data_IF_850051255382
#
_entry.id   IF_850051255382
#
_cell.length_a   1.000
_cell.length_b   1.000
_cell.length_c   1.000
_cell.angle_alpha   90.00
_cell.angle_beta   90.00
_cell.angle_gamma   90.00
#
_symmetry.space_group_name_H-M   'P 1'
#
loop_
_entity.id
_entity.type
_entity.pdbx_description
1 polymer ?
#
# COMPACT_ATOMS: atom_id res chain seq x y z
N UNK A 1 -47.95 -0.30 26.20
CA UNK A 1 -48.93 0.29 25.85
C UNK A 1 -48.49 1.98 25.41
N UNK A 2 -47.87 2.60 24.32
CA UNK A 2 -48.01 3.85 24.04
C UNK A 2 -47.29 3.81 22.32
N UNK A 3 -48.32 4.22 21.45
CA UNK A 3 -47.83 3.90 19.75
C UNK A 3 -47.49 5.74 20.03
N UNK A 4 -46.34 5.57 19.38
CA UNK A 4 -46.07 6.97 18.39
C UNK A 4 -45.70 6.64 17.12
N UNK A 5 -46.57 6.97 16.26
CA UNK A 5 -46.45 6.87 14.84
C UNK A 5 -45.81 8.97 14.50
N UNK A 6 -44.64 8.56 14.08
CA UNK A 6 -44.13 9.68 13.01
C UNK A 6 -43.56 9.18 11.94
N UNK A 7 -44.28 9.08 10.70
CA UNK A 7 -44.14 8.94 9.36
C UNK A 7 -43.73 10.42 8.67
N UNK A 8 -42.21 10.19 8.07
CA UNK A 8 -41.30 11.42 7.71
C UNK A 8 -41.41 10.72 6.03
N UNK A 9 -42.29 10.83 5.21
CA UNK A 9 -42.34 10.79 4.10
C UNK A 9 -42.01 12.44 3.02
N UNK A 10 -40.86 12.75 2.36
CA UNK A 10 -40.23 13.32 1.75
C UNK A 10 -39.79 12.57 -0.14
N UNK A 11 -40.50 13.47 -0.94
CA UNK A 11 -40.98 13.14 -2.09
C UNK A 11 -39.20 12.97 -3.40
N UNK A 12 -39.50 12.16 -4.23
CA UNK A 12 -38.48 11.96 -5.48
C UNK A 12 -38.61 13.21 -6.18
N UNK A 13 -37.60 13.73 -6.63
CA UNK A 13 -37.91 14.63 -7.90
C UNK A 13 -36.90 14.13 -9.22
N UNK A 14 -37.48 13.92 -10.22
CA UNK A 14 -37.61 13.26 -11.08
C UNK A 14 -37.41 15.29 -12.23
N UNK A 15 -36.07 14.94 -12.55
CA UNK A 15 -36.03 15.53 -14.19
C UNK A 15 -34.75 15.06 -14.63
N UNK A 16 -34.86 14.40 -15.83
CA UNK A 16 -35.12 14.50 -17.06
C UNK A 16 -34.56 15.85 -17.63
N UNK A 17 -33.04 15.23 -17.92
CA UNK A 17 -33.30 15.61 -19.62
C UNK A 17 -32.04 15.10 -20.84
N UNK A 18 -32.33 14.36 -20.98
CA UNK A 18 -31.30 13.42 -22.35
C UNK A 18 -31.02 14.35 -23.26
N UNK A 19 -29.54 14.72 -23.93
CA UNK A 19 -29.34 15.46 -24.35
C UNK A 19 -28.25 14.90 -25.27
N UNK A 20 -29.22 13.82 -26.64
CA UNK A 20 -28.45 13.56 -27.90
C UNK A 20 -27.47 14.81 -28.66
N UNK A 21 -26.32 14.72 -28.08
CA UNK A 21 -25.80 16.11 -28.94
C UNK A 21 -24.24 14.94 -30.13
N UNK A 22 -25.27 14.51 -31.02
CA UNK A 22 -23.83 14.02 -32.18
C UNK A 22 -23.37 15.11 -33.25
N UNK A 23 -22.19 15.40 -33.11
CA UNK A 23 -21.47 15.82 -33.76
C UNK A 23 -20.51 14.85 -34.35
N UNK A 24 -21.06 14.20 -36.20
CA UNK A 24 -19.83 14.12 -36.33
C UNK A 24 -18.65 15.17 -37.28
N UNK A 25 -17.59 15.02 -37.33
CA UNK A 25 -16.58 15.28 -37.63
C UNK A 25 -15.44 14.33 -37.64
N UNK A 26 -15.15 13.49 -39.20
CA UNK A 26 -14.43 12.79 -39.52
C UNK A 26 -13.06 13.97 -39.98
N UNK A 27 -11.91 13.79 -38.93
CA UNK A 27 -10.62 14.25 -39.81
C UNK A 27 -9.74 13.43 -39.73
N UNK A 28 -9.64 12.79 -41.61
CA UNK A 28 -8.97 11.63 -41.91
C UNK A 28 -7.42 12.06 -41.87
N UNK A 29 -6.60 11.59 -40.26
CA UNK A 29 -5.10 11.33 -40.13
C UNK A 29 -4.52 10.25 -41.51
N UNK A 30 -3.44 10.98 -42.04
CA UNK A 30 -2.53 10.20 -42.40
C UNK A 30 -1.64 8.94 -41.87
N UNK A 31 -1.92 8.02 -42.00
CA UNK A 31 -1.10 6.95 -41.27
C UNK A 31 0.17 6.55 -42.02
N UNK A 32 1.49 7.06 -41.98
CA UNK A 32 3.02 6.84 -42.06
C UNK A 32 2.92 5.27 -41.49
N UNK A 33 3.50 4.38 -42.32
CA UNK A 33 3.64 3.16 -41.81
C UNK A 33 4.87 3.31 -41.97
N UNK A 34 5.62 3.28 -40.50
CA UNK A 34 6.87 2.70 -40.25
C UNK A 34 6.47 1.78 -39.56
N UNK A 35 7.43 0.43 -40.73
CA UNK A 35 7.05 -1.05 -40.47
C UNK A 35 8.60 -0.98 -39.19
N UNK A 36 8.43 -0.81 -38.07
CA UNK A 36 8.36 -1.15 -36.94
C UNK A 36 9.50 -2.71 -36.74
N UNK A 37 10.33 -3.04 -37.50
CA UNK A 37 11.33 -4.60 -36.74
C UNK A 37 11.63 -3.72 -35.39
N UNK A 38 10.91 -3.75 -34.56
CA UNK A 38 11.12 -3.29 -33.21
C UNK A 38 11.75 -5.07 -32.43
N UNK A 39 12.65 -5.57 -31.93
CA UNK A 39 12.94 -6.24 -31.94
C UNK A 39 11.95 -6.35 -30.66
N UNK A 40 12.00 -7.80 -30.73
CA UNK A 40 10.63 -8.46 -29.56
C UNK A 40 11.42 -9.65 -28.85
N UNK A 41 12.18 -8.40 -27.82
CA UNK A 41 12.89 -9.16 -26.50
C UNK A 41 11.74 -9.84 -26.31
N UNK A 42 12.40 -11.37 -25.96
CA UNK A 42 11.71 -12.60 -25.39
C UNK A 42 11.30 -11.96 -24.06
N UNK A 43 9.45 -11.20 -23.62
CA UNK A 43 9.10 -11.02 -22.30
C UNK A 43 9.55 -12.11 -21.34
N UNK A 44 10.53 -12.46 -21.32
CA UNK A 44 10.63 -13.79 -20.37
C UNK A 44 10.03 -13.00 -19.14
N UNK A 45 8.80 -13.56 -18.61
CA UNK A 45 8.29 -13.20 -17.50
C UNK A 45 9.20 -13.29 -16.11
N UNK A 46 10.37 -12.58 -15.86
CA UNK A 46 11.08 -12.17 -14.70
C UNK A 46 10.31 -12.42 -13.48
N UNK A 47 9.48 -13.24 -13.31
CA UNK A 47 8.96 -13.77 -11.71
C UNK A 47 10.15 -14.40 -11.14
N UNK A 48 10.66 -13.63 -10.39
CA UNK A 48 11.24 -13.76 -9.47
C UNK A 48 11.09 -14.30 -8.43
N UNK A 49 10.64 -15.25 -8.46
CA UNK A 49 9.92 -17.11 -7.36
C UNK A 49 10.57 -16.58 -6.32
N UNK A 50 9.63 -16.21 -5.38
CA UNK A 50 9.33 -15.95 -4.11
C UNK A 50 10.27 -16.76 -3.29
N UNK A 51 11.25 -16.36 -2.78
CA UNK A 51 12.31 -17.03 -1.77
C UNK A 51 11.73 -17.98 -0.85
N UNK A 52 12.60 -19.31 -0.91
CA UNK A 52 11.56 -20.61 -0.73
C UNK A 52 11.34 -20.19 1.26
N UNK A 53 11.91 -19.20 1.25
CA UNK A 53 12.12 -19.09 3.05
C UNK A 53 10.78 -17.84 3.66
N UNK A 54 9.93 -17.82 2.83
CA UNK A 54 8.86 -16.38 2.45
C UNK A 54 7.95 -17.59 3.15
N UNK A 55 7.39 -16.98 4.16
CA UNK A 55 5.72 -17.33 4.81
C UNK A 55 5.01 -17.07 3.45
N UNK A 56 3.35 -17.72 3.51
CA UNK A 56 2.93 -17.60 2.89
C UNK A 56 1.53 -16.44 2.45
N UNK A 57 1.90 -15.40 3.83
CA UNK A 57 1.53 -14.33 3.63
C UNK A 57 2.32 -13.11 3.18
N UNK A 58 3.92 -13.62 3.22
CA UNK A 58 4.43 -12.14 2.53
C UNK A 58 5.36 -12.47 0.92
N UNK A 59 4.78 -13.79 0.56
CA UNK A 59 4.62 -14.33 -0.69
C UNK A 59 3.21 -13.57 -1.61
N UNK A 60 2.04 -13.58 -0.94
CA UNK A 60 0.93 -12.90 -1.14
C UNK A 60 1.33 -11.29 -1.11
N UNK A 61 2.41 -10.85 0.12
CA UNK A 61 1.75 -9.29 -0.48
C UNK A 61 2.85 -8.96 -1.26
N UNK A 62 4.09 -9.80 -1.21
CA UNK A 62 4.93 -9.40 -2.81
C UNK A 62 4.41 -9.83 -4.49
N UNK A 63 3.19 -10.34 -4.37
CA UNK A 63 2.78 -10.62 -5.16
C UNK A 63 1.42 -9.09 -5.94
N UNK A 64 1.38 -8.99 -4.76
CA UNK A 64 0.61 -7.53 -4.44
C UNK A 64 1.23 -6.63 -4.98
N UNK A 65 2.44 -6.27 -4.45
CA UNK A 65 3.55 -5.44 -5.02
C UNK A 65 3.71 -5.35 -6.38
N UNK A 66 4.35 -6.55 -6.91
CA UNK A 66 4.27 -6.65 -8.03
C UNK A 66 3.58 -6.52 -9.38
N UNK A 67 2.39 -6.76 -9.14
CA UNK A 67 0.95 -5.90 -9.47
C UNK A 67 0.81 -4.55 -9.56
N UNK A 68 1.71 -3.60 -8.50
CA UNK A 68 1.12 -2.16 -8.13
C UNK A 68 -0.16 -2.24 -7.40
N UNK A 69 -0.50 -3.07 -6.75
CA UNK A 69 -1.49 -3.26 -5.77
C UNK A 69 -1.47 -3.25 -4.47
N UNK A 70 -2.43 -2.20 -3.63
CA UNK A 70 -2.28 -2.12 -2.03
C UNK A 70 -2.55 -3.72 -1.33
N UNK A 71 -1.54 -4.12 -0.95
CA UNK A 71 -1.72 -5.34 -0.07
C UNK A 71 -2.43 -5.19 1.05
N UNK A 72 -3.55 -5.29 1.10
CA UNK A 72 -4.86 -4.78 2.36
C UNK A 72 -5.28 -6.33 2.99
N UNK A 73 -4.44 -6.55 4.35
CA UNK A 73 -4.61 -7.52 4.71
C UNK A 73 -6.43 -7.63 5.38
N UNK A 74 -7.35 -6.38 5.53
CA UNK A 74 -8.59 -6.09 5.98
C UNK A 74 -9.61 -6.40 4.88
N UNK A 75 -8.91 -6.52 3.22
CA UNK A 75 -9.89 -7.06 3.14
C UNK A 75 -9.75 -8.87 2.12
N UNK A 76 -8.53 -9.24 2.52
CA UNK A 76 -8.20 -10.52 2.28
C UNK A 76 -8.24 -11.59 2.72
N UNK A 77 -9.22 -12.68 2.05
CA UNK A 77 -9.91 -13.89 2.54
C UNK A 77 -9.55 -14.38 3.70
N UNK A 78 -8.09 -14.60 3.43
CA UNK A 78 -7.18 -15.53 4.60
C UNK A 78 -6.77 -15.14 5.50
N UNK A 79 -6.99 -13.50 5.77
CA UNK A 79 -6.55 -12.83 6.47
C UNK A 79 -7.64 -12.03 8.05
N UNK A 80 -8.83 -11.88 7.52
CA UNK A 80 -9.58 -12.01 8.70
C UNK A 80 -10.31 -10.51 8.64
N UNK A 81 -11.21 -9.92 9.34
CA UNK A 81 -11.75 -8.51 8.76
C UNK A 81 -11.31 -7.19 9.03
N UNK A 82 -11.44 -6.23 9.06
CA UNK A 82 -10.80 -4.97 8.98
C UNK A 82 -11.10 -4.76 10.87
N UNK A 83 -9.66 -5.05 11.60
CA UNK A 83 -9.07 -5.06 12.58
C UNK A 83 -8.49 -3.54 13.44
N UNK A 84 -8.88 -3.28 14.59
CA UNK A 84 -8.03 -2.05 14.84
C UNK A 84 -6.43 -2.14 15.13
N UNK A 85 -5.58 -1.29 14.98
CA UNK A 85 -4.36 -1.90 15.46
C UNK A 85 -4.44 -1.44 16.55
N UNK A 86 -4.65 -0.86 17.64
CA UNK A 86 -4.99 -0.53 18.95
C UNK A 86 -5.15 -1.55 20.07
N UNK A 87 -6.13 -2.99 19.53
CA UNK A 87 -6.73 -3.87 20.00
C UNK A 87 -5.65 -5.17 19.95
N UNK A 88 -5.10 -5.53 20.79
CA UNK A 88 -4.07 -7.00 20.12
C UNK A 88 -4.92 -7.99 20.66
N UNK A 89 -5.77 -8.25 21.38
CA UNK A 89 -5.90 -9.73 21.68
C UNK A 89 -7.05 -10.36 20.03
N UNK A 90 -7.18 -9.47 18.93
CA UNK A 90 -7.81 -9.44 18.06
C UNK A 90 -7.25 -9.68 16.48
N UNK A 91 -5.57 -9.62 16.59
CA UNK A 91 -5.14 -9.60 15.39
C UNK A 91 -4.40 -11.05 15.51
N UNK A 92 -4.57 -11.84 14.05
CA UNK A 92 -3.80 -13.39 13.37
C UNK A 92 -2.32 -13.19 13.00
N UNK A 93 -1.45 -14.42 13.46
CA UNK A 93 -0.40 -14.53 13.06
C UNK A 93 -0.49 -14.82 11.80
N UNK A 94 -1.32 -14.65 11.03
CA UNK A 94 -1.15 -14.50 9.37
C UNK A 94 -1.19 -13.36 8.82
N UNK A 95 -1.09 -12.47 9.89
CA UNK A 95 -0.41 -10.89 9.12
C UNK A 95 0.94 -10.61 9.47
N UNK A 96 1.42 -11.46 10.19
CA UNK A 96 3.02 -11.15 10.69
C UNK A 96 3.77 -11.03 9.53
N UNK A 97 4.27 -10.02 8.94
CA UNK A 97 5.26 -9.68 8.21
C UNK A 97 6.80 -9.35 9.02
N UNK A 98 7.54 -10.65 8.43
CA UNK A 98 9.18 -10.04 9.40
C UNK A 98 9.60 -9.49 8.28
N UNK A 99 10.79 -8.69 9.20
CA UNK A 99 11.50 -7.18 9.22
C UNK A 99 12.47 -8.05 7.70
N UNK A 100 12.82 -8.82 7.53
CA UNK A 100 13.66 -9.70 6.42
C UNK A 100 12.94 -9.97 5.36
N UNK A 101 11.77 -9.91 5.19
CA UNK A 101 10.69 -9.50 4.09
C UNK A 101 11.00 -8.42 3.26
N UNK A 102 10.50 -7.96 4.20
CA UNK A 102 10.65 -5.96 3.85
C UNK A 102 12.23 -5.15 3.24
N UNK A 103 13.03 -5.71 4.38
CA UNK A 103 13.96 -5.09 4.36
C UNK A 103 15.12 -6.14 3.15
N UNK A 104 14.68 -7.39 2.54
CA UNK A 104 14.85 -7.89 0.92
C UNK A 104 14.51 -7.09 -0.01
N UNK A 105 13.32 -6.92 0.18
CA UNK A 105 12.65 -6.42 -0.71
C UNK A 105 13.02 -4.70 -1.14
N UNK A 106 13.40 -4.46 -0.24
CA UNK A 106 14.13 -2.98 -0.05
C UNK A 106 14.92 -2.47 -0.38
N UNK A 107 16.27 -3.47 0.07
CA UNK A 107 17.67 -3.39 -0.11
C UNK A 107 18.80 -4.42 -1.51
N UNK A 108 17.50 -5.34 -1.93
CA UNK A 108 18.16 -6.06 -2.57
C UNK A 108 17.49 -5.78 -4.51
N UNK A 109 18.49 -5.19 -4.76
CA UNK A 109 18.01 -4.68 -6.21
C UNK A 109 17.69 -5.57 -7.55
N UNK A 110 17.74 -7.03 -6.92
CA UNK A 110 16.58 -7.99 -7.55
C UNK A 110 15.62 -7.55 -7.83
N UNK A 111 14.78 -7.24 -6.07
CA UNK A 111 13.44 -7.50 -5.89
C UNK A 111 12.98 -5.73 -5.78
N UNK A 112 14.12 -4.84 -5.62
CA UNK A 112 13.51 -3.41 -5.77
C UNK A 112 13.29 -2.99 -7.32
N UNK A 113 14.00 -3.37 -8.54
CA UNK A 113 13.67 -3.15 -9.52
C UNK A 113 12.21 -4.13 -10.23
N UNK A 114 11.54 -4.84 -9.77
CA UNK A 114 10.58 -5.20 -9.92
C UNK A 114 8.96 -4.38 -9.20
N UNK A 115 9.52 -3.62 -8.31
CA UNK A 115 8.50 -2.78 -7.34
C UNK A 115 7.45 -1.77 -8.66
N UNK A 116 6.40 -1.66 -8.53
CA UNK A 116 5.84 -0.98 -9.81
C UNK A 116 6.29 0.56 -9.43
N UNK A 117 5.48 1.55 -10.09
CA UNK A 117 5.41 3.23 -10.18
C UNK A 117 4.41 3.62 -8.74
N UNK A 118 4.06 2.50 -8.36
CA UNK A 118 2.52 2.39 -7.01
C UNK A 118 3.65 2.72 -6.02
N UNK A 119 4.93 1.45 -5.96
CA UNK A 119 5.66 1.30 -4.76
C UNK A 119 4.87 0.41 -3.93
N UNK A 120 5.39 0.20 -2.46
CA UNK A 120 4.97 -0.30 -1.81
C UNK A 120 3.94 0.19 -0.38
N UNK A 121 2.63 -0.52 -0.90
CA UNK A 121 1.67 -0.18 0.29
C UNK A 121 1.39 -1.24 0.92
N UNK A 122 1.18 -1.35 1.77
CA UNK A 122 0.62 -2.46 3.08
C UNK A 122 -0.45 -2.02 4.02
N UNK A 123 -1.73 -2.82 3.91
CA UNK A 123 -2.74 -2.43 5.01
C UNK A 123 -2.94 -3.65 6.10
N UNK A 124 -2.97 -3.22 7.01
CA UNK A 124 -3.17 -4.27 8.43
C UNK A 124 -2.29 -5.44 8.71
N UNK A 125 -1.28 -4.85 8.48
CA UNK A 125 0.22 -5.92 9.02
C UNK A 125 0.65 -5.70 9.97
N UNK A 126 1.08 -6.86 10.62
CA UNK A 126 1.56 -6.86 12.09
C UNK A 126 3.19 -7.23 12.13
N UNK A 127 3.73 -6.11 12.42
CA UNK A 127 5.52 -6.72 12.87
C UNK A 127 5.73 -6.71 14.48
N UNK A 128 6.00 -8.16 14.46
CA UNK A 128 6.35 -8.67 15.98
C UNK A 128 7.66 -7.89 15.84
N UNK A 129 8.73 -7.35 15.42
CA UNK A 129 9.92 -7.47 15.61
C UNK A 129 10.90 -6.45 15.17
N UNK A 130 11.81 -5.85 15.54
CA UNK A 130 12.05 -4.70 15.08
C UNK A 130 12.31 -4.46 13.41
N UNK A 131 11.57 -2.93 13.16
CA UNK A 131 11.65 -2.75 11.59
C UNK A 131 12.96 -1.76 10.95
N UNK A 132 14.10 -2.23 10.21
CA UNK A 132 15.05 -1.64 9.99
C UNK A 132 15.72 -1.00 8.54
N UNK A 133 14.94 -0.22 8.34
CA UNK A 133 15.39 0.46 6.82
C UNK A 133 16.20 1.65 6.77
N UNK A 134 17.18 1.82 8.40
CA UNK A 134 18.00 3.13 8.32
C UNK A 134 18.80 2.98 6.49
N UNK A 135 18.95 4.07 6.43
CA UNK A 135 20.23 4.20 5.18
C UNK A 135 19.23 3.76 4.10
N UNK A 136 18.22 3.93 4.02
CA UNK A 136 17.48 3.00 2.69
C UNK A 136 17.27 4.34 1.68
N UNK A 137 17.44 3.92 0.48
CA UNK A 137 17.16 4.88 -0.30
C UNK A 137 15.84 4.42 -1.42
N UNK A 138 14.64 5.22 -1.35
CA UNK A 138 13.25 5.18 -1.86
C UNK A 138 13.30 5.45 -2.98
N UNK A 139 13.13 4.76 -4.34
CA UNK A 139 13.11 5.34 -5.40
C UNK A 139 11.46 5.31 -5.85
N UNK A 140 10.63 5.11 -4.78
CA UNK A 140 9.03 4.65 -5.07
C UNK A 140 8.13 4.91 -3.97
N UNK A 141 6.82 4.95 -4.08
CA UNK A 141 5.99 5.42 -2.72
C UNK A 141 6.13 4.36 -1.50
N UNK A 142 5.78 4.60 -0.77
CA UNK A 142 6.01 3.59 0.35
C UNK A 142 4.97 3.98 1.14
N UNK A 143 4.24 3.27 1.71
CA UNK A 143 2.54 3.38 2.56
C UNK A 143 2.51 2.39 3.73
N UNK A 144 2.56 2.63 5.08
CA UNK A 144 2.18 1.41 6.02
C UNK A 144 0.66 2.27 6.07
N UNK A 145 -0.45 1.01 6.69
CA UNK A 145 -1.54 1.69 6.58
C UNK A 145 -2.01 1.03 7.86
N UNK A 146 -3.13 1.13 9.30
CA UNK A 146 -4.09 0.43 9.75
C UNK A 146 -2.42 -1.01 10.24
N UNK A 147 -1.36 -0.57 10.70
CA UNK A 147 -0.81 -1.96 10.84
C UNK A 147 -0.20 -1.61 12.10
N UNK A 148 0.46 -2.41 12.78
CA UNK A 148 0.94 -2.39 14.03
C UNK A 148 1.97 -3.34 14.33
N UNK A 149 2.91 -2.28 15.45
CA UNK A 149 4.74 -2.49 15.59
C UNK A 149 4.71 -2.83 16.60
N UNK A 150 4.75 -3.81 17.54
CA UNK A 150 5.29 -4.39 19.10
C UNK A 150 6.66 -3.58 18.97
N UNK A 151 7.69 -3.63 18.18
CA UNK A 151 9.09 -2.96 18.73
C UNK A 151 9.50 -1.59 17.88
N UNK A 152 10.48 -1.42 18.20
CA UNK A 152 11.40 -0.33 17.30
C UNK A 152 11.26 -0.33 15.92
N UNK A 153 10.94 0.76 15.33
CA UNK A 153 11.17 1.34 14.18
C UNK A 153 12.11 2.76 13.52
N UNK A 154 12.96 1.57 12.80
CA UNK A 154 13.91 2.79 12.17
C UNK A 154 13.85 3.13 10.66
N UNK A 155 13.91 4.15 10.62
CA UNK A 155 14.14 4.74 9.15
C UNK A 155 15.33 6.21 9.38
N UNK A 156 16.23 5.74 10.34
CA UNK A 156 17.33 7.12 10.32
C UNK A 156 18.01 7.00 8.81
N UNK A 157 18.48 7.91 8.97
CA UNK A 157 19.20 8.60 7.29
C UNK A 157 18.37 7.65 5.99
N UNK A 158 17.30 7.39 6.03
CA UNK A 158 16.39 7.48 4.86
C UNK A 158 16.30 8.28 3.88
N UNK A 159 16.48 8.11 3.14
CA UNK A 159 16.06 9.11 1.63
C UNK A 159 14.92 8.64 0.64
N UNK A 160 14.17 9.60 0.33
CA UNK A 160 13.49 9.18 -0.48
C UNK A 160 13.01 10.79 -1.29
N UNK A 161 12.83 10.53 -2.53
CA UNK A 161 12.04 11.61 -3.66
C UNK A 161 10.57 11.33 -3.38
N UNK A 162 10.15 10.33 -2.85
CA UNK A 162 8.68 9.72 -3.20
C UNK A 162 8.05 10.10 -1.79
N UNK A 163 6.48 9.33 -1.86
CA UNK A 163 5.85 10.22 -0.72
C UNK A 163 5.91 8.62 0.58
N UNK A 164 6.51 9.42 1.75
CA UNK A 164 6.03 8.13 2.64
C UNK A 164 5.37 8.27 3.24
N UNK A 165 4.36 7.62 4.05
CA UNK A 165 3.00 7.61 4.31
C UNK A 165 2.57 6.81 5.39
N UNK A 166 2.52 7.06 6.43
CA UNK A 166 1.63 6.66 8.02
C UNK A 166 0.39 6.82 8.11
N UNK A 167 -0.55 6.00 7.90
CA UNK A 167 -1.45 6.15 8.59
C UNK A 167 -2.30 5.22 9.28
N UNK A 168 -3.04 5.39 10.95
CA UNK A 168 -4.19 4.69 11.74
C UNK A 168 -2.69 3.53 12.25
N UNK A 169 -1.22 3.90 11.90
CA UNK A 169 -0.54 2.83 12.68
C UNK A 169 -0.63 2.56 14.43
N UNK A 170 -0.39 2.08 14.43
CA UNK A 170 -0.07 2.08 16.60
C UNK A 170 1.25 1.24 16.41
N UNK A 171 2.36 2.11 17.27
CA UNK A 171 3.80 1.75 17.40
C UNK A 171 3.78 1.65 18.91
N UNK A 172 3.88 0.36 19.39
CA UNK A 172 4.44 0.69 20.96
C UNK A 172 5.67 0.44 21.53
N UNK A 173 6.78 0.77 20.63
CA UNK A 173 7.95 1.68 20.60
C UNK A 173 8.41 2.72 19.73
N UNK A 174 9.41 2.83 19.72
CA UNK A 174 9.98 4.01 19.57
C UNK A 174 10.38 3.86 17.29
N UNK A 175 9.14 4.90 16.85
CA UNK A 175 9.69 5.59 15.71
C UNK A 175 11.06 6.25 15.89
N UNK A 176 12.05 5.84 15.52
CA UNK A 176 13.32 6.56 14.58
C UNK A 176 13.48 7.06 13.45
N UNK A 177 13.31 8.41 13.58
CA UNK A 177 13.46 9.20 11.69
C UNK A 177 13.98 10.41 12.06
N UNK A 178 15.68 10.13 12.71
CA UNK A 178 16.60 11.21 12.78
C UNK A 178 17.26 10.80 11.34
N UNK A 179 17.78 11.97 10.84
CA UNK A 179 18.09 12.40 9.39
C UNK A 179 16.87 12.08 8.13
N UNK A 180 15.81 11.82 8.66
CA UNK A 180 15.27 11.44 7.09
C UNK A 180 15.39 12.35 6.13
N UNK A 181 15.32 12.09 5.34
CA UNK A 181 15.60 13.15 3.80
C UNK A 181 14.32 12.69 3.24
N UNK A 182 13.35 13.96 3.08
CA UNK A 182 12.08 13.36 1.87
C UNK A 182 12.27 14.47 1.35
N UNK A 183 12.14 14.25 -0.11
CA UNK A 183 11.91 15.89 -1.15
C UNK A 183 10.42 16.32 -1.61
N UNK A 184 9.98 14.92 -1.29
CA UNK A 184 8.34 14.93 -1.84
C UNK A 184 7.91 15.56 -0.23
N UNK A 185 6.37 14.26 -0.06
CA UNK A 185 5.80 14.51 1.06
C UNK A 185 5.82 13.35 2.08
N UNK A 186 5.91 13.96 3.64
CA UNK A 186 5.78 13.02 4.61
C UNK A 186 4.33 13.34 5.09
N UNK A 187 4.03 12.16 5.22
CA UNK A 187 2.92 12.63 5.80
C UNK A 187 2.59 11.08 6.66
N UNK A 188 1.67 11.87 8.19
CA UNK A 188 1.32 11.18 9.17
C UNK A 188 0.17 11.60 9.50
N UNK A 189 -1.03 10.56 9.42
CA UNK A 189 -2.47 11.23 9.92
C UNK A 189 -3.48 9.96 10.07
N UNK A 190 -4.27 10.03 10.25
CA UNK A 190 -5.48 9.53 10.96
C UNK A 190 -5.13 8.55 12.35
N UNK A 191 -4.50 9.39 13.42
CA UNK A 191 -4.33 8.75 14.60
C UNK A 191 -3.60 7.48 14.32
N UNK A 192 -2.13 7.93 14.00
CA UNK A 192 -0.93 6.95 14.13
C UNK A 192 -0.80 7.84 16.22
N UNK A 193 -0.79 6.81 16.61
CA UNK A 193 -0.10 6.74 18.12
C UNK A 193 0.93 6.02 18.51
N UNK A 194 1.82 6.36 19.36
CA UNK A 194 3.08 6.14 20.10
C UNK A 194 2.64 6.14 21.83
N UNK A 195 2.81 4.95 21.85
CA UNK A 195 2.88 4.82 23.45
C UNK A 195 4.37 5.02 23.82
N UNK A 196 4.40 6.23 25.14
CA UNK A 196 4.89 6.35 26.13
C UNK A 196 6.12 5.82 26.59
N UNK A 197 7.53 5.96 25.96
CA UNK A 197 8.14 5.05 26.47
C UNK A 197 8.77 6.00 27.55
N UNK A 198 8.45 5.51 29.27
CA UNK A 198 9.43 6.28 30.09
C UNK A 198 10.79 5.18 30.71
#
# INVERSE_FOLDING_TARGET
>A
MFLCFFRNLYKPCIFSLITLFSFVSSTLSASEAITNNLPTFPIESYQTEPTNSWTPQEKWVWDCICRGEIADFNKAENYGSNLDPKISEVWSENRILRPEFLETVVFDEHFRSLITRNGICIRGAWFREPLNLSNAILNFPFALEGSRFEEDVYFSFLKTSHLLYFAENKFLKRLNMTSVQIENHLIIEKGCEFDLIF
#
